data_IF_217578295526
#
_entry.id   IF_217578295526
#
_cell.length_a   1.000
_cell.length_b   1.000
_cell.length_c   1.000
_cell.angle_alpha   90.00
_cell.angle_beta   90.00
_cell.angle_gamma   90.00
#
_symmetry.space_group_name_H-M   'P 1'
#
loop_
_entity.id
_entity.type
_entity.pdbx_description
1 polymer ?
#
# COMPACT_ATOMS: atom_id res chain seq x y z
N UNK A 1 -18.70 26.58 4.80
CA UNK A 1 -17.72 26.02 3.79
C UNK A 1 -17.29 24.44 3.70
N UNK A 2 -17.64 24.05 2.57
CA UNK A 2 -17.16 22.58 2.57
C UNK A 2 -15.67 22.76 2.03
N UNK A 3 -14.39 22.98 2.77
CA UNK A 3 -13.65 22.76 1.90
C UNK A 3 -13.12 21.61 0.53
N UNK A 4 -12.65 22.10 -0.52
CA UNK A 4 -12.64 21.42 -1.94
C UNK A 4 -11.25 20.55 -1.84
N UNK A 5 -11.36 19.11 -0.29
CA UNK A 5 -9.92 18.14 -0.23
C UNK A 5 -10.20 17.73 -1.43
N UNK A 6 -8.70 18.23 -2.41
CA UNK A 6 -8.28 17.30 -3.28
C UNK A 6 -7.25 15.73 -3.14
N UNK A 7 -8.01 15.08 -3.09
CA UNK A 7 -7.29 13.45 -2.77
C UNK A 7 -6.23 13.61 -3.44
N UNK A 8 -5.30 13.43 -2.71
CA UNK A 8 -3.86 12.58 -3.44
C UNK A 8 -3.67 11.11 -4.26
N UNK A 9 -2.85 11.41 -5.10
CA UNK A 9 -2.43 9.91 -5.80
C UNK A 9 -0.80 9.32 -5.54
N UNK A 10 -0.60 8.13 -5.79
CA UNK A 10 0.50 8.02 -5.81
C UNK A 10 0.43 6.13 -6.32
N UNK A 11 1.56 5.97 -7.39
CA UNK A 11 1.34 4.96 -8.11
C UNK A 11 2.56 3.64 -7.74
N UNK A 12 2.09 2.93 -7.06
CA UNK A 12 2.90 1.48 -6.48
C UNK A 12 3.75 1.03 -7.79
N UNK A 13 5.20 1.31 -7.27
CA UNK A 13 5.95 0.61 -8.26
C UNK A 13 6.70 -1.02 -7.89
N UNK A 14 6.53 -0.76 -6.79
CA UNK A 14 6.41 -2.57 -6.12
C UNK A 14 5.67 -2.91 -5.69
N UNK A 15 5.40 -4.06 -5.35
CA UNK A 15 4.47 -5.22 -4.31
C UNK A 15 5.30 -6.28 -4.11
N UNK A 16 5.92 -6.47 -2.65
CA UNK A 16 7.01 -7.17 -2.19
C UNK A 16 6.88 -7.70 -0.51
N UNK A 17 6.73 -9.40 -0.84
CA UNK A 17 6.83 -9.52 0.50
C UNK A 17 8.20 -10.02 0.40
N UNK A 18 8.76 -9.76 1.75
CA UNK A 18 10.00 -10.04 1.94
C UNK A 18 10.23 -11.06 3.25
N UNK A 19 11.62 -11.65 3.32
CA UNK A 19 11.66 -12.88 4.06
C UNK A 19 11.42 -13.00 5.63
N UNK A 20 10.84 -11.84 5.86
CA UNK A 20 10.54 -11.57 7.68
C UNK A 20 8.97 -11.84 7.45
N UNK A 21 8.25 -12.28 6.00
CA UNK A 21 6.93 -12.00 6.02
C UNK A 21 6.14 -10.71 6.01
N UNK A 22 6.94 -9.93 6.07
CA UNK A 22 6.13 -8.42 5.51
C UNK A 22 5.74 -7.91 4.55
N UNK A 23 4.52 -7.23 4.01
CA UNK A 23 4.18 -6.89 2.75
C UNK A 23 4.88 -5.63 2.50
N UNK A 24 5.22 -4.73 1.62
CA UNK A 24 5.85 -3.29 1.32
C UNK A 24 5.26 -2.66 -0.13
N UNK A 25 4.54 -1.87 -0.06
CA UNK A 25 4.34 -1.20 -1.10
C UNK A 25 4.96 -0.21 -1.43
N UNK A 26 6.17 -0.27 -2.50
CA UNK A 26 7.02 1.06 -2.71
C UNK A 26 6.52 1.94 -3.53
N UNK A 27 6.76 2.99 -3.41
CA UNK A 27 5.89 4.40 -4.39
C UNK A 27 7.39 5.06 -5.49
N UNK A 28 6.00 4.71 -6.89
CA UNK A 28 7.59 5.42 -7.85
C UNK A 28 8.28 6.76 -7.42
N UNK A 29 7.01 7.87 -6.75
CA UNK A 29 7.58 9.29 -6.26
C UNK A 29 8.93 9.22 -5.18
N UNK A 30 8.83 8.05 -4.49
CA UNK A 30 9.62 7.98 -3.21
C UNK A 30 9.35 8.76 -2.10
N UNK A 31 7.73 9.16 -2.20
CA UNK A 31 6.77 9.40 -1.63
C UNK A 31 7.04 11.03 -0.44
N UNK A 32 6.61 11.03 0.56
CA UNK A 32 6.97 12.06 1.14
C UNK A 32 7.06 12.53 2.58
N UNK A 33 8.07 13.17 2.89
CA UNK A 33 8.11 13.41 4.66
C UNK A 33 7.21 13.22 5.27
N UNK A 34 5.91 13.74 5.37
CA UNK A 34 4.54 13.87 5.88
C UNK A 34 3.92 11.65 6.15
N UNK A 35 4.35 11.11 5.33
CA UNK A 35 4.12 9.56 5.13
C UNK A 35 4.56 8.95 6.44
N UNK A 36 5.76 9.54 7.01
CA UNK A 36 6.26 9.15 8.12
C UNK A 36 5.10 8.84 9.62
N UNK A 37 4.38 9.65 9.31
CA UNK A 37 3.39 9.81 10.53
C UNK A 37 2.17 8.77 10.56
N UNK A 38 2.42 7.85 9.83
CA UNK A 38 1.13 6.98 9.18
C UNK A 38 1.40 5.91 10.71
N UNK A 39 2.43 5.81 11.71
CA UNK A 39 2.53 4.88 12.79
C UNK A 39 1.17 5.62 14.07
N UNK A 40 1.14 6.56 13.68
CA UNK A 40 0.51 7.50 14.66
C UNK A 40 -1.01 6.89 14.68
N UNK A 41 -1.28 6.29 13.58
CA UNK A 41 -3.04 5.96 12.97
C UNK A 41 -3.26 4.40 13.90
N UNK A 42 -2.50 4.24 14.39
CA UNK A 42 -2.74 3.34 14.87
C UNK A 42 -3.19 1.36 14.25
N UNK A 43 -2.71 1.79 12.88
CA UNK A 43 -3.40 0.83 11.85
C UNK A 43 -2.20 -0.68 11.98
N UNK A 44 -1.39 -0.48 12.46
CA UNK A 44 -0.07 -0.89 12.28
C UNK A 44 1.03 -1.36 11.10
N UNK A 45 0.34 0.08 10.33
CA UNK A 45 1.48 0.45 9.18
C UNK A 45 2.11 1.14 9.63
N UNK A 46 3.75 0.93 9.01
CA UNK A 46 4.57 1.67 8.64
C UNK A 46 5.41 2.31 7.62
N UNK A 47 5.45 3.88 7.64
CA UNK A 47 6.98 4.45 6.74
C UNK A 47 7.86 3.69 6.63
N UNK A 48 8.67 3.38 5.54
CA UNK A 48 9.94 3.35 5.76
C UNK A 48 10.87 4.13 4.27
N UNK A 49 11.54 5.35 5.19
CA UNK A 49 12.18 5.94 4.04
C UNK A 49 13.11 5.57 3.18
N UNK A 50 13.88 4.77 3.80
CA UNK A 50 14.83 3.68 3.03
C UNK A 50 14.51 2.90 1.56
N UNK A 51 13.27 2.44 2.08
CA UNK A 51 12.95 1.61 1.20
C UNK A 51 11.47 2.41 -0.42
N UNK A 52 11.64 3.68 0.53
CA UNK A 52 10.53 4.53 0.11
C UNK A 52 8.91 3.97 -0.21
N UNK A 53 8.32 3.10 0.63
CA UNK A 53 7.55 2.19 1.38
C UNK A 53 6.58 1.93 2.27
N UNK A 54 5.07 2.08 2.08
CA UNK A 54 4.32 1.69 3.19
C UNK A 54 4.34 0.11 3.48
N UNK A 55 4.71 -0.25 5.21
CA UNK A 55 4.94 -1.70 5.25
C UNK A 55 3.93 -2.31 6.47
N UNK A 56 3.58 -3.33 6.21
CA UNK A 56 3.03 -3.93 7.48
C UNK A 56 3.06 -5.63 7.34
N UNK A 57 2.97 -5.86 8.42
CA UNK A 57 3.51 -7.18 9.20
C UNK A 57 4.76 -7.42 10.22
N UNK A 58 5.09 -8.58 10.44
CA UNK A 58 5.00 -10.00 9.70
C UNK A 58 3.40 -10.62 9.76
N UNK A 59 3.14 -11.17 8.57
CA UNK A 59 2.11 -11.22 7.77
C UNK A 59 1.85 -13.18 8.73
N UNK A 60 0.98 -13.26 9.56
CA UNK A 60 0.38 -14.51 10.54
C UNK A 60 -0.84 -14.77 9.92
N UNK A 61 -1.66 -14.26 10.50
CA UNK A 61 -3.48 -14.16 9.69
C UNK A 61 -4.33 -13.82 8.68
N UNK A 62 -3.01 -13.19 8.07
CA UNK A 62 -3.47 -12.05 6.86
C UNK A 62 -2.78 -12.96 5.59
N UNK A 63 -3.90 -13.11 4.58
CA UNK A 63 -3.39 -13.06 3.51
C UNK A 63 -2.45 -11.91 2.62
N UNK A 64 -1.78 -12.03 1.66
CA UNK A 64 -1.34 -10.67 1.14
C UNK A 64 -2.43 -9.81 0.84
N UNK A 65 -3.40 -10.51 -0.12
CA UNK A 65 -4.15 -10.14 -0.76
C UNK A 65 -4.93 -8.84 0.61
N UNK A 66 -5.42 -9.47 1.81
CA UNK A 66 -6.06 -8.63 2.83
C UNK A 66 -4.86 -7.23 3.49
N UNK A 67 -3.74 -7.56 3.40
CA UNK A 67 -2.47 -6.80 3.55
C UNK A 67 -2.41 -5.86 2.89
N UNK A 68 -2.63 -6.08 1.45
CA UNK A 68 -2.53 -4.71 0.52
C UNK A 68 -3.79 -4.47 0.78
N UNK A 69 -4.75 -4.41 1.18
CA UNK A 69 -6.02 -3.93 0.87
C UNK A 69 -6.16 -3.13 2.57
N UNK A 70 -5.61 -3.30 3.63
CA UNK A 70 -5.51 -2.70 4.77
C UNK A 70 -4.55 -1.38 4.41
N UNK A 71 -3.48 -2.26 3.69
CA UNK A 71 -2.51 -0.55 3.29
C UNK A 71 -2.73 0.33 3.05
N UNK A 72 -3.65 0.17 1.68
CA UNK A 72 -4.41 0.89 0.81
C UNK A 72 -5.38 1.99 1.27
N UNK A 73 -6.21 0.99 2.17
CA UNK A 73 -7.81 1.42 2.59
C UNK A 73 -7.17 2.42 4.08
N UNK A 74 -6.15 1.72 4.48
CA UNK A 74 -6.12 2.57 5.99
C UNK A 74 -5.05 3.77 5.46
N UNK A 75 -4.49 3.56 4.57
CA UNK A 75 -3.49 5.66 3.82
C UNK A 75 -4.36 5.99 3.18
N UNK A 76 -5.61 5.69 2.28
CA UNK A 76 -6.84 6.37 1.69
C UNK A 76 -7.72 7.14 2.93
N UNK A 77 -7.98 6.77 4.21
CA UNK A 77 -8.57 7.23 5.01
C UNK A 77 -8.14 7.69 6.35
N UNK A 78 -6.67 8.09 6.38
CA UNK A 78 -6.09 8.34 7.54
C UNK A 78 -5.02 9.24 6.95
N UNK A 79 -4.50 9.27 5.30
CA UNK A 79 -3.76 10.47 4.70
C UNK A 79 -4.78 11.14 3.74
N UNK A 80 -5.47 10.76 3.22
CA UNK A 80 -6.47 11.41 2.41
C UNK A 80 -5.42 11.39 1.31
N UNK A 81 -4.92 9.86 0.60
CA UNK A 81 -3.91 9.45 -0.31
C UNK A 81 -4.32 8.25 -0.70
N UNK A 82 -4.71 8.09 -2.06
CA UNK A 82 -4.86 7.16 -2.86
C UNK A 82 -3.38 6.28 -3.31
N UNK A 83 -3.67 5.06 -3.20
CA UNK A 83 -2.12 4.52 -4.00
C UNK A 83 -2.88 3.44 -4.59
N UNK A 84 -2.34 3.61 -6.27
CA UNK A 84 -3.02 3.08 -7.34
C UNK A 84 -1.93 1.94 -7.58
N UNK A 85 -2.02 1.06 -8.28
CA UNK A 85 -0.85 0.29 -9.55
C UNK A 85 -1.18 0.18 -10.81
N UNK A 86 -0.03 0.11 -11.76
CA UNK A 86 -0.42 -0.13 -13.24
C UNK A 86 0.58 -1.80 -13.60
N UNK A 87 -0.05 -2.10 -14.81
CA UNK A 87 1.01 -2.84 -15.55
C UNK A 87 1.97 -2.94 -15.80
N UNK A 88 3.12 -1.90 -15.26
CA UNK A 88 3.91 -1.76 -14.79
C UNK A 88 4.83 -2.00 -13.34
N UNK A 89 3.97 -2.25 -12.43
CA UNK A 89 4.13 -2.89 -11.27
C UNK A 89 4.91 -3.99 -11.17
N UNK A 90 6.02 -3.81 -10.31
CA UNK A 90 6.92 -5.38 -10.21
C UNK A 90 6.29 -6.14 -9.14
N UNK A 91 6.16 -7.59 -9.36
CA UNK A 91 5.86 -8.18 -7.58
C UNK A 91 6.93 -9.07 -7.75
N UNK A 92 6.92 -9.07 -6.01
CA UNK A 92 8.02 -9.59 -5.70
C UNK A 92 7.94 -10.58 -4.58
N UNK A 93 7.86 -12.32 -5.30
CA UNK A 93 7.52 -12.97 -4.16
C UNK A 93 6.40 -13.19 -3.23
N UNK A 94 5.94 -12.92 -4.83
CA UNK A 94 4.05 -12.75 -4.38
C UNK A 94 3.47 -14.01 -4.90
N UNK A 95 2.82 -14.72 -4.83
CA UNK A 95 2.12 -16.43 -5.09
C UNK A 95 1.02 -15.68 -6.28
N UNK A 96 0.96 -16.01 -7.46
CA UNK A 96 0.38 -15.34 -8.59
C UNK A 96 -1.27 -15.63 -8.62
N UNK A 97 -1.85 -16.34 -7.67
CA UNK A 97 -3.22 -16.55 -6.85
C UNK A 97 -3.30 -15.36 -6.28
N UNK A 98 -2.18 -15.11 -5.27
CA UNK A 98 -2.40 -13.38 -4.48
C UNK A 98 -2.55 -12.38 -5.56
N UNK A 99 -1.78 -12.37 -6.25
CA UNK A 99 -1.66 -11.28 -7.56
C UNK A 99 -2.63 -11.04 -8.25
N UNK A 100 -3.46 -12.56 -8.52
CA UNK A 100 -4.93 -12.01 -9.40
C UNK A 100 -6.02 -11.68 -8.38
N UNK A 101 -5.49 -12.16 -7.16
CA UNK A 101 -6.87 -11.56 -6.12
C UNK A 101 -6.64 -10.04 -5.80
N UNK A 102 -5.96 -9.90 -5.75
CA UNK A 102 -5.69 -7.94 -5.44
C UNK A 102 -6.35 -7.30 -6.99
N UNK A 103 -5.86 -7.79 -7.94
CA UNK A 103 -5.85 -7.30 -9.09
C UNK A 103 -8.17 -7.44 -9.84
N UNK A 104 -8.31 -8.67 -9.53
CA UNK A 104 -9.85 -8.27 -9.70
C UNK A 104 -10.68 -7.77 -9.09
N UNK A 105 -10.06 -7.32 -7.69
CA UNK A 105 -11.46 -6.03 -6.96
C UNK A 105 -10.57 -4.59 -7.18
N UNK A 106 -9.46 -4.74 -8.10
CA UNK A 106 -9.23 -3.66 -8.32
C UNK A 106 -10.15 -2.44 -9.62
N UNK A 107 -10.61 -4.11 -10.80
CA UNK A 107 -11.11 -3.49 -11.65
C UNK A 107 -12.78 -3.16 -11.18
N UNK A 108 -13.50 -3.13 -10.09
CA UNK A 108 -14.66 -3.15 -9.84
C UNK A 108 -15.07 -1.99 -8.98
N UNK A 109 -13.85 -0.78 -9.32
CA UNK A 109 -14.26 0.56 -8.82
C UNK A 109 -14.13 1.51 -9.98
N UNK A 110 -14.06 1.12 -11.35
CA UNK A 110 -14.82 2.15 -12.25
C UNK A 110 -15.94 2.71 -12.18
#
# INVERSE_FOLDING_TARGET
>A
MKANVKVRTETISEIKLNSNNELHLVLESGGRPDYQYIYRTATGISWLSDSTSFKVGPLRDWSVEEAYRHIVNSVAQTMNLQLSFSSETAWHNIPEEEQRAIERKNSNQS
#
